data_IF_233823105170
#
_entry.id   IF_233823105170
#
_cell.length_a   1.000
_cell.length_b   1.000
_cell.length_c   1.000
_cell.angle_alpha   90.00
_cell.angle_beta   90.00
_cell.angle_gamma   90.00
#
_symmetry.space_group_name_H-M   'P 1'
#
loop_
_entity.id
_entity.type
_entity.pdbx_description
1 polymer ?
#
# COMPACT_ATOMS: atom_id res chain seq x y z
N UNK A 1 11.62 -1.19 -35.64
CA UNK A 1 11.13 -2.19 -36.29
C UNK A 1 9.64 -2.53 -36.20
N UNK A 2 8.43 -2.70 -36.71
CA UNK A 2 7.26 -2.57 -36.67
C UNK A 2 7.64 -4.32 -36.91
N UNK A 3 6.94 -4.76 -35.37
CA UNK A 3 6.55 -6.38 -36.17
C UNK A 3 5.51 -6.77 -36.82
N UNK A 4 5.95 -7.03 -37.94
CA UNK A 4 5.28 -7.55 -39.08
C UNK A 4 4.85 -8.92 -38.02
N UNK A 5 3.29 -8.72 -38.29
CA UNK A 5 2.49 -9.93 -37.94
C UNK A 5 2.23 -11.02 -38.96
N UNK A 6 2.26 -12.25 -38.38
CA UNK A 6 2.74 -12.85 -39.60
C UNK A 6 1.49 -13.46 -39.52
N UNK A 7 1.11 -14.40 -40.91
CA UNK A 7 -0.33 -15.04 -40.50
C UNK A 7 -0.33 -16.71 -39.76
N UNK A 8 -0.92 -17.17 -38.71
CA UNK A 8 -0.63 -18.07 -38.16
C UNK A 8 -0.59 -19.12 -38.87
N UNK A 9 0.51 -20.17 -39.24
CA UNK A 9 -0.30 -21.79 -39.99
C UNK A 9 -0.92 -22.68 -39.32
N UNK A 10 -1.92 -22.73 -39.88
CA UNK A 10 -2.82 -23.59 -39.76
C UNK A 10 -2.40 -24.95 -38.85
N UNK A 11 -1.70 -25.67 -39.59
CA UNK A 11 -1.24 -27.57 -39.60
C UNK A 11 0.81 -27.20 -38.99
N UNK A 12 1.03 -25.90 -38.25
CA UNK A 12 2.16 -25.50 -37.51
C UNK A 12 2.46 -26.70 -36.35
N UNK A 13 3.48 -26.95 -36.32
CA UNK A 13 3.91 -28.09 -34.75
C UNK A 13 3.53 -27.51 -33.71
N UNK A 14 2.81 -28.24 -32.69
CA UNK A 14 2.82 -27.97 -31.72
C UNK A 14 3.88 -26.71 -30.33
N UNK A 15 4.84 -27.36 -30.76
CA UNK A 15 5.79 -26.18 -30.27
C UNK A 15 5.93 -25.02 -30.28
N UNK A 16 5.98 -24.59 -32.22
CA UNK A 16 5.83 -23.69 -32.64
C UNK A 16 4.20 -22.76 -32.46
N UNK A 17 3.61 -23.24 -32.44
CA UNK A 17 2.07 -23.12 -32.04
C UNK A 17 2.05 -22.03 -30.32
N UNK A 18 2.57 -23.05 -29.33
CA UNK A 18 3.18 -22.74 -27.77
C UNK A 18 3.85 -21.48 -27.99
N UNK A 19 5.29 -21.63 -28.36
CA UNK A 19 6.24 -20.10 -28.90
C UNK A 19 5.32 -18.73 -29.76
N UNK A 20 4.24 -19.11 -30.37
CA UNK A 20 4.30 -18.66 -30.62
C UNK A 20 4.65 -17.78 -32.31
N UNK A 21 5.46 -18.51 -33.03
CA UNK A 21 6.46 -18.47 -33.94
C UNK A 21 5.76 -18.92 -35.42
N UNK A 22 6.53 -18.80 -36.23
CA UNK A 22 5.87 -19.20 -37.56
C UNK A 22 6.59 -20.45 -37.45
N UNK A 23 5.31 -21.55 -37.96
CA UNK A 23 6.18 -22.95 -38.43
C UNK A 23 6.15 -22.87 -40.09
N UNK A 24 7.12 -23.48 -40.58
CA UNK A 24 7.30 -23.85 -41.89
C UNK A 24 6.85 -25.45 -42.54
N UNK A 25 6.38 -26.07 -41.77
CA UNK A 25 5.30 -27.23 -41.52
C UNK A 25 6.05 -28.37 -42.35
N UNK A 26 7.91 -28.23 -42.13
CA UNK A 26 8.56 -29.66 -42.53
C UNK A 26 8.81 -29.99 -41.40
N UNK A 27 9.21 -31.71 -41.59
CA UNK A 27 9.36 -32.39 -40.57
C UNK A 27 10.73 -33.27 -40.58
N UNK A 28 11.92 -33.04 -39.47
CA UNK A 28 11.15 -31.55 -38.48
C UNK A 28 10.99 -30.74 -38.95
N UNK A 29 10.52 -29.65 -38.87
CA UNK A 29 10.34 -28.00 -38.77
C UNK A 29 11.45 -27.06 -38.34
N UNK A 30 12.05 -25.97 -39.43
CA UNK A 30 13.14 -25.41 -39.45
C UNK A 30 13.48 -24.75 -38.07
N UNK A 31 12.16 -23.93 -37.20
CA UNK A 31 12.33 -23.39 -36.25
C UNK A 31 12.08 -24.80 -35.09
N UNK A 32 12.17 -25.74 -34.74
CA UNK A 32 12.36 -26.61 -34.11
C UNK A 32 13.65 -26.97 -34.09
N UNK A 33 14.66 -27.36 -35.25
CA UNK A 33 16.11 -27.71 -35.48
C UNK A 33 16.82 -26.33 -34.64
N UNK A 34 16.51 -25.29 -35.36
CA UNK A 34 17.52 -24.45 -34.68
C UNK A 34 17.16 -23.92 -33.07
N UNK A 35 16.65 -24.52 -32.64
CA UNK A 35 16.24 -24.56 -31.23
C UNK A 35 16.28 -25.53 -30.60
N UNK A 36 17.04 -26.19 -31.51
CA UNK A 36 17.22 -27.86 -30.75
C UNK A 36 16.00 -28.52 -30.06
N UNK A 37 14.87 -28.30 -30.28
CA UNK A 37 13.59 -28.86 -29.55
C UNK A 37 13.26 -29.87 -30.61
N UNK A 38 12.88 -31.17 -29.68
CA UNK A 38 11.89 -32.37 -30.53
C UNK A 38 10.43 -32.06 -31.30
N UNK A 39 10.39 -31.63 -32.37
CA UNK A 39 9.33 -31.10 -33.15
C UNK A 39 8.11 -32.48 -33.10
N UNK A 40 6.86 -31.98 -32.90
CA UNK A 40 5.64 -32.72 -32.85
C UNK A 40 5.53 -33.05 -34.09
N UNK A 41 5.89 -32.71 -35.58
CA UNK A 41 5.64 -32.83 -36.60
C UNK A 41 6.10 -34.55 -37.39
N UNK A 42 7.29 -34.86 -36.53
CA UNK A 42 8.42 -36.00 -36.53
C UNK A 42 7.44 -37.15 -36.21
N UNK A 43 6.28 -36.96 -35.02
CA UNK A 43 6.20 -38.57 -34.64
C UNK A 43 4.35 -38.70 -34.96
N UNK A 44 3.55 -37.35 -35.92
CA UNK A 44 2.68 -37.58 -36.26
C UNK A 44 2.15 -39.06 -37.00
N UNK A 45 3.08 -39.76 -37.47
CA UNK A 45 2.81 -41.07 -38.17
C UNK A 45 2.52 -42.53 -37.62
N UNK A 46 2.96 -42.17 -35.81
CA UNK A 46 2.78 -43.79 -35.28
C UNK A 46 2.08 -43.41 -33.97
N UNK A 47 0.65 -43.43 -33.73
CA UNK A 47 0.13 -44.29 -32.33
C UNK A 47 -1.10 -44.04 -32.59
N UNK A 48 -1.78 -44.73 -32.89
CA UNK A 48 -3.68 -44.71 -32.65
C UNK A 48 -3.95 -44.80 -31.34
N UNK A 49 -5.19 -44.00 -30.59
CA UNK A 49 -5.79 -44.61 -29.50
C UNK A 49 -6.59 -43.63 -28.80
N UNK A 50 -7.40 -43.51 -29.11
CA UNK A 50 -8.80 -43.01 -27.93
C UNK A 50 -8.45 -41.97 -27.38
N UNK A 51 -9.38 -41.00 -26.89
CA UNK A 51 -11.30 -41.17 -27.23
C UNK A 51 -11.73 -39.77 -27.13
N UNK A 52 -12.73 -40.11 -27.85
CA UNK A 52 -13.60 -38.84 -28.83
C UNK A 52 -14.09 -37.78 -27.28
N UNK A 53 -14.57 -36.69 -27.97
CA UNK A 53 -15.64 -36.30 -27.93
C UNK A 53 -15.83 -34.21 -28.02
N UNK A 54 -16.70 -34.24 -28.22
CA UNK A 54 -17.85 -33.83 -29.38
C UNK A 54 -18.05 -32.82 -29.63
N UNK A 55 -18.27 -32.13 -31.03
CA UNK A 55 -18.11 -30.54 -31.45
C UNK A 55 -20.12 -30.72 -31.40
N UNK A 56 -20.48 -29.78 -31.17
CA UNK A 56 -22.11 -29.16 -31.84
C UNK A 56 -22.28 -27.62 -31.03
N UNK A 57 -22.03 -26.56 -31.90
CA UNK A 57 -22.89 -25.54 -33.21
C UNK A 57 -24.37 -24.83 -32.32
N UNK A 58 -23.58 -23.71 -32.75
CA UNK A 58 -24.26 -22.59 -33.05
C UNK A 58 -25.84 -22.58 -33.77
N UNK A 59 -26.69 -21.84 -33.66
CA UNK A 59 -27.55 -20.88 -34.47
C UNK A 59 -28.04 -19.64 -33.73
N UNK A 60 -28.68 -18.88 -34.58
CA UNK A 60 -28.48 -17.78 -35.03
C UNK A 60 -29.16 -16.57 -34.72
N UNK A 61 -29.17 -15.16 -35.82
CA UNK A 61 -29.76 -13.87 -35.22
C UNK A 61 -30.93 -13.76 -35.97
N UNK A 62 -32.02 -12.32 -35.22
CA UNK A 62 -32.82 -11.58 -36.25
C UNK A 62 -33.45 -10.93 -34.24
N UNK A 63 -34.32 -10.26 -34.46
CA UNK A 63 -34.29 -8.85 -35.65
C UNK A 63 -34.73 -7.30 -34.91
N UNK A 64 -34.21 -6.75 -35.30
CA UNK A 64 -34.92 -5.00 -35.67
C UNK A 64 -36.19 -4.78 -34.88
N UNK A 65 -36.73 -3.46 -33.92
CA UNK A 65 -37.70 -2.87 -33.69
C UNK A 65 -37.54 -1.40 -33.49
N UNK A 66 -38.37 -0.96 -34.10
CA UNK A 66 -38.25 1.04 -34.07
C UNK A 66 -39.08 1.28 -33.37
N UNK A 67 -39.02 2.48 -32.43
CA UNK A 67 -40.11 3.31 -32.47
C UNK A 67 -39.75 4.34 -31.83
N UNK A 68 -39.82 5.33 -32.02
CA UNK A 68 -39.76 7.07 -31.98
C UNK A 68 -40.45 7.44 -30.91
N UNK A 69 -40.57 8.73 -30.16
CA UNK A 69 -40.01 9.66 -30.66
C UNK A 69 -40.40 11.08 -29.42
N UNK A 70 -39.86 11.98 -28.83
CA UNK A 70 -40.45 13.11 -28.36
C UNK A 70 -39.15 14.28 -27.90
N UNK A 71 -38.45 15.26 -28.79
CA UNK A 71 -39.00 16.18 -29.10
C UNK A 71 -39.19 17.58 -27.89
N UNK A 72 -38.60 18.05 -27.48
CA UNK A 72 -38.38 19.54 -26.95
C UNK A 72 -37.35 20.31 -27.26
N UNK A 73 -37.82 20.98 -27.71
CA UNK A 73 -36.66 22.21 -28.80
C UNK A 73 -36.24 23.87 -27.99
N UNK A 74 -35.39 24.33 -27.78
CA UNK A 74 -34.93 25.76 -27.69
C UNK A 74 -34.16 26.15 -26.39
N UNK A 75 -32.68 26.87 -26.62
CA UNK A 75 -32.50 28.03 -27.63
C UNK A 75 -30.81 28.41 -27.21
N UNK A 76 -30.27 29.09 -28.39
CA UNK A 76 -28.83 29.23 -28.21
C UNK A 76 -28.79 30.66 -27.23
N UNK A 77 -27.67 30.65 -26.89
CA UNK A 77 -26.93 32.00 -26.24
C UNK A 77 -25.35 31.65 -26.43
N UNK A 78 -24.81 32.40 -27.85
CA UNK A 78 -23.14 32.18 -28.19
C UNK A 78 -23.16 33.48 -27.06
N UNK A 79 -22.05 32.98 -26.58
CA UNK A 79 -21.07 34.84 -26.39
C UNK A 79 -19.69 34.07 -26.64
N UNK A 80 -18.80 34.99 -27.33
CA UNK A 80 -17.76 35.23 -27.77
C UNK A 80 -17.00 36.53 -26.55
N UNK A 81 -16.10 35.87 -26.36
CA UNK A 81 -15.16 36.74 -25.38
C UNK A 81 -13.83 36.41 -25.57
N UNK A 82 -12.71 37.29 -26.28
CA UNK A 82 -11.33 37.42 -26.61
C UNK A 82 -10.83 38.21 -25.56
N UNK A 83 -9.93 37.41 -24.87
CA UNK A 83 -8.44 38.33 -24.44
C UNK A 83 -7.30 37.10 -23.81
N UNK A 84 -6.39 37.45 -24.87
CA UNK A 84 -4.98 37.66 -24.36
C UNK A 84 -4.05 37.27 -22.96
N UNK A 85 -3.05 36.28 -24.27
CA UNK A 85 -1.70 35.83 -22.81
C UNK A 85 -1.01 37.28 -22.03
N UNK A 86 -0.46 37.17 -21.46
CA UNK A 86 0.75 38.03 -21.53
C UNK A 86 2.06 36.65 -20.54
N UNK A 87 3.32 36.79 -21.09
CA UNK A 87 4.23 36.08 -21.07
C UNK A 87 4.98 36.21 -19.64
N UNK A 88 5.80 35.06 -19.88
CA UNK A 88 6.97 34.96 -18.71
C UNK A 88 7.71 36.14 -18.34
N UNK A 89 8.55 36.09 -17.22
CA UNK A 89 9.88 37.10 -16.53
C UNK A 89 9.94 35.96 -15.75
N UNK A 90 11.47 35.61 -15.96
CA UNK A 90 12.51 35.04 -14.81
C UNK A 90 13.25 35.88 -13.77
N UNK A 91 13.69 36.17 -12.78
CA UNK A 91 14.19 37.23 -12.16
C UNK A 91 16.05 37.05 -12.85
N UNK A 92 16.44 37.59 -13.35
CA UNK A 92 17.95 38.25 -13.37
C UNK A 92 18.63 38.84 -12.16
N UNK A 93 19.74 37.46 -11.69
CA UNK A 93 20.59 37.92 -11.06
C UNK A 93 21.39 39.62 -11.03
N UNK A 94 21.18 40.70 -10.05
CA UNK A 94 22.48 41.79 -10.03
C UNK A 94 23.52 41.66 -9.21
N UNK A 95 24.94 41.69 -9.93
CA UNK A 95 26.22 41.88 -9.40
C UNK A 95 26.10 43.30 -8.78
N UNK A 96 27.56 43.29 -8.11
CA UNK A 96 28.03 44.28 -7.18
C UNK A 96 28.97 44.27 -6.89
N UNK A 97 29.90 44.53 -7.67
CA UNK A 97 31.40 45.28 -7.56
C UNK A 97 32.08 45.00 -6.27
N UNK A 98 33.02 44.53 -6.70
CA UNK A 98 34.81 44.58 -6.49
C UNK A 98 35.04 45.33 -5.08
N UNK A 99 36.50 44.97 -4.68
CA UNK A 99 37.14 45.58 -4.05
C UNK A 99 38.45 44.94 -3.20
N UNK A 100 39.76 44.45 -3.97
CA UNK A 100 40.77 44.50 -2.80
C UNK A 100 41.02 43.32 -2.01
N UNK A 101 42.42 42.53 -1.98
CA UNK A 101 43.74 42.87 -2.22
C UNK A 101 44.31 42.00 -2.51
N UNK A 102 45.58 41.56 -2.92
CA UNK A 102 46.38 40.55 -2.89
C UNK A 102 47.26 40.46 -1.72
N UNK A 103 47.73 38.73 -1.62
CA UNK A 103 48.96 38.70 -0.95
C UNK A 103 49.31 37.50 -1.45
N UNK A 104 50.77 37.18 -2.03
CA UNK A 104 50.71 35.78 -2.41
C UNK A 104 52.07 35.69 -1.01
N UNK A 105 52.32 34.52 -0.28
CA UNK A 105 53.25 33.59 -0.06
C UNK A 105 53.64 32.23 0.16
N UNK A 106 54.42 31.22 -0.11
CA UNK A 106 54.34 30.04 -0.40
C UNK A 106 55.12 29.28 1.09
N UNK A 107 55.10 28.08 0.42
CA UNK A 107 55.80 26.77 1.22
C UNK A 107 55.11 26.60 2.85
N UNK A 108 54.60 25.14 3.16
CA UNK A 108 55.16 24.12 2.38
C UNK A 108 54.77 22.63 2.75
N UNK A 109 54.79 21.57 2.18
CA UNK A 109 55.23 20.05 2.94
C UNK A 109 53.54 18.96 3.16
N UNK A 110 54.01 18.02 3.02
CA UNK A 110 53.07 17.17 3.43
C UNK A 110 52.38 15.95 1.95
N UNK A 111 52.84 15.49 1.86
CA UNK A 111 53.09 14.21 0.61
C UNK A 111 51.44 12.99 1.16
N UNK A 112 50.16 13.22 0.24
CA UNK A 112 49.22 12.17 0.75
C UNK A 112 49.23 11.73 -0.72
N UNK A 113 49.52 10.33 -1.04
CA UNK A 113 49.64 9.53 -2.27
C UNK A 113 47.79 9.77 -2.80
N UNK A 114 47.91 9.85 -3.43
CA UNK A 114 46.17 9.84 -4.21
C UNK A 114 46.17 8.20 -4.77
N UNK A 115 45.47 7.38 -4.49
CA UNK A 115 45.10 5.98 -5.34
C UNK A 115 45.45 6.22 -7.19
N UNK A 116 46.43 5.77 -7.21
CA UNK A 116 46.40 5.84 -8.63
C UNK A 116 45.03 5.29 -9.83
N UNK A 117 44.67 6.54 -10.19
CA UNK A 117 43.78 6.39 -11.11
C UNK A 117 44.18 5.48 -12.18
N UNK A 118 43.99 4.41 -12.09
CA UNK A 118 43.58 3.31 -13.25
C UNK A 118 43.61 4.16 -14.46
N UNK A 119 44.31 4.19 -15.74
CA UNK A 119 43.45 4.55 -17.09
C UNK A 119 42.49 3.99 -17.27
N UNK A 120 41.14 4.51 -17.79
CA UNK A 120 40.23 4.09 -17.84
C UNK A 120 40.42 3.26 -19.51
N UNK A 121 40.29 1.79 -19.42
CA UNK A 121 40.10 0.78 -20.23
C UNK A 121 39.66 1.04 -21.61
N UNK A 122 38.07 2.08 -21.34
CA UNK A 122 37.45 2.65 -22.81
C UNK A 122 37.27 4.13 -22.66
N UNK A 123 38.34 4.98 -23.08
CA UNK A 123 38.51 6.14 -23.10
C UNK A 123 37.77 6.63 -24.04
N UNK A 124 37.02 5.75 -24.74
CA UNK A 124 35.97 6.07 -26.12
C UNK A 124 34.90 6.51 -25.67
N UNK A 125 34.38 5.76 -24.67
CA UNK A 125 33.08 6.10 -23.97
C UNK A 125 33.20 7.82 -23.32
N UNK A 126 34.17 8.11 -22.82
CA UNK A 126 34.47 9.43 -22.48
C UNK A 126 33.95 10.41 -23.58
N UNK A 127 34.39 10.18 -24.42
CA UNK A 127 33.26 11.51 -26.20
C UNK A 127 31.77 10.89 -26.14
N UNK A 128 31.28 10.27 -25.46
CA UNK A 128 29.35 10.18 -25.38
C UNK A 128 29.39 10.68 -23.98
N UNK A 129 29.83 11.16 -22.92
CA UNK A 129 29.88 11.48 -22.01
C UNK A 129 29.91 12.88 -21.87
N UNK A 130 29.00 13.27 -22.38
CA UNK A 130 28.62 14.78 -22.38
C UNK A 130 28.46 15.43 -20.53
N UNK A 131 29.49 16.34 -20.60
CA UNK A 131 29.33 16.10 -18.94
C UNK A 131 28.35 16.26 -17.88
N UNK A 132 27.98 15.27 -17.59
CA UNK A 132 26.63 15.16 -16.24
C UNK A 132 27.99 15.24 -15.48
N UNK A 133 28.03 16.06 -15.25
CA UNK A 133 29.00 16.71 -13.13
C UNK A 133 27.59 16.60 -12.67
N UNK A 134 26.71 15.35 -12.38
CA UNK A 134 25.89 15.57 -11.44
C UNK A 134 25.93 13.83 -10.84
N UNK A 135 27.28 13.76 -9.97
CA UNK A 135 27.70 12.95 -9.10
C UNK A 135 26.82 12.59 -8.13
N UNK A 136 25.61 13.00 -7.81
CA UNK A 136 24.50 12.83 -7.11
C UNK A 136 23.44 12.73 -7.31
N UNK A 137 23.33 12.60 -8.48
CA UNK A 137 21.91 11.87 -8.79
C UNK A 137 21.62 10.16 -9.56
N UNK A 138 23.10 9.92 -9.72
CA UNK A 138 23.57 8.59 -9.77
C UNK A 138 22.96 7.28 -8.92
N UNK A 139 23.26 7.66 -7.89
CA UNK A 139 22.99 6.52 -6.85
C UNK A 139 21.09 6.13 -6.27
N UNK A 140 20.77 7.93 -6.34
CA UNK A 140 19.10 7.27 -6.13
C UNK A 140 18.33 6.96 -6.85
N UNK A 141 18.69 7.34 -8.72
CA UNK A 141 17.55 6.61 -9.45
C UNK A 141 17.24 5.32 -9.18
N UNK A 142 18.40 4.62 -8.88
CA UNK A 142 18.79 3.16 -9.10
C UNK A 142 17.66 2.86 -7.93
N UNK A 143 17.88 3.31 -7.15
CA UNK A 143 17.23 3.10 -5.59
C UNK A 143 16.15 3.22 -5.58
N UNK A 144 15.09 4.04 -6.65
CA UNK A 144 14.04 4.20 -6.97
C UNK A 144 13.39 3.46 -8.01
N UNK A 145 14.18 3.78 -8.82
CA UNK A 145 13.44 2.11 -9.60
C UNK A 145 13.52 1.13 -9.16
N UNK A 146 14.52 0.43 -8.32
CA UNK A 146 14.04 -0.96 -7.40
C UNK A 146 13.20 -0.99 -6.55
N UNK A 147 13.10 0.24 -5.96
CA UNK A 147 11.77 0.35 -4.82
C UNK A 147 10.43 0.26 -6.14
N UNK A 148 10.27 0.85 -7.05
CA UNK A 148 9.28 0.87 -7.76
C UNK A 148 9.07 -0.13 -8.02
N UNK A 149 9.83 -1.61 -8.87
CA UNK A 149 9.98 -2.66 -9.40
C UNK A 149 9.71 -3.68 -8.40
N UNK A 150 10.05 -3.55 -7.23
CA UNK A 150 9.51 -3.84 -5.99
C UNK A 150 7.96 -3.83 -5.75
N UNK A 151 7.60 -2.51 -5.88
CA UNK A 151 5.94 -2.43 -5.98
C UNK A 151 5.51 -3.71 -7.24
N UNK A 152 5.23 -2.74 -7.82
CA UNK A 152 4.86 -3.30 -9.25
C UNK A 152 4.63 -4.60 -9.30
N UNK A 153 5.61 -5.22 -8.57
CA UNK A 153 5.95 -6.96 -8.75
C UNK A 153 5.38 -7.66 -7.72
N UNK A 154 5.55 -7.27 -6.44
CA UNK A 154 5.12 -7.99 -5.24
C UNK A 154 4.51 -6.96 -3.95
N UNK A 155 4.81 -5.88 -3.66
CA UNK A 155 4.57 -4.63 -2.69
C UNK A 155 2.71 -4.82 -2.67
N UNK A 156 2.43 -4.66 -4.03
CA UNK A 156 0.99 -4.04 -4.45
C UNK A 156 0.02 -5.11 -3.92
N UNK A 157 0.33 -6.65 -3.95
CA UNK A 157 -0.28 -7.51 -3.30
C UNK A 157 -0.60 -7.93 -1.76
N UNK A 158 0.17 -7.30 -1.25
CA UNK A 158 0.08 -7.42 0.33
C UNK A 158 -0.41 -7.49 1.27
N UNK A 159 -1.69 -6.45 0.47
CA UNK A 159 -2.78 -5.80 1.55
C UNK A 159 -4.49 -5.67 0.56
N UNK A 160 -4.31 -6.66 -0.25
CA UNK A 160 -5.49 -7.12 -0.84
C UNK A 160 -5.79 -8.26 -1.37
N UNK A 161 -7.25 -9.21 -1.48
CA UNK A 161 -7.35 -10.26 -1.90
C UNK A 161 -8.03 -9.98 -3.41
N UNK A 162 -8.78 -8.79 -3.26
CA UNK A 162 -9.48 -8.52 -4.79
C UNK A 162 -8.67 -8.46 -5.49
N UNK A 163 -9.04 -9.21 -6.40
CA UNK A 163 -8.06 -9.45 -8.09
C UNK A 163 -8.32 -7.66 -9.24
N UNK A 164 -9.61 -7.11 -8.49
CA UNK A 164 -9.61 -6.34 -9.23
C UNK A 164 -8.98 -5.61 -8.52
N UNK A 165 -9.38 -5.04 -6.93
CA UNK A 165 -8.04 -4.07 -6.36
C UNK A 165 -7.05 -3.94 -6.92
N UNK A 166 -6.32 -5.52 -6.61
CA UNK A 166 -4.94 -5.12 -7.23
C UNK A 166 -4.60 -4.95 -8.67
N UNK A 167 -4.91 -5.21 -9.60
CA UNK A 167 -4.88 -4.57 -10.83
C UNK A 167 -5.03 -3.00 -10.53
N UNK A 168 -6.06 -2.25 -9.76
CA UNK A 168 -6.37 -1.08 -9.52
C UNK A 168 -4.53 -0.54 -8.92
N UNK A 169 -4.58 -1.22 -7.56
CA UNK A 169 -3.68 -0.76 -7.22
C UNK A 169 -2.08 -1.23 -7.66
N UNK A 170 -1.57 -2.23 -8.66
CA UNK A 170 -0.50 -2.47 -10.14
C UNK A 170 -0.46 -1.61 -10.87
N UNK A 171 -1.83 -1.00 -11.06
CA UNK A 171 -1.66 0.08 -12.71
C UNK A 171 -2.44 1.38 -12.42
N UNK A 172 -3.27 1.29 -12.05
CA UNK A 172 -3.71 2.65 -11.92
C UNK A 172 -3.40 3.72 -11.04
N UNK A 173 -3.18 2.94 -9.89
CA UNK A 173 -2.11 3.95 -8.99
C UNK A 173 -0.77 4.47 -9.14
N UNK A 174 -0.41 3.79 -9.51
CA UNK A 174 1.26 4.29 -10.21
C UNK A 174 1.11 5.05 -10.95
N UNK A 175 0.35 4.81 -12.13
CA UNK A 175 0.14 6.14 -13.51
C UNK A 175 -0.69 7.47 -12.57
N UNK A 176 -1.31 7.00 -11.44
CA UNK A 176 -1.94 8.41 -10.82
C UNK A 176 -0.81 9.31 -10.32
N UNK A 177 0.50 8.70 -9.49
CA UNK A 177 1.68 8.87 -8.95
C UNK A 177 1.91 9.82 -9.74
N UNK A 178 2.57 9.35 -11.83
CA UNK A 178 3.33 9.90 -12.19
C UNK A 178 2.75 11.30 -12.61
N UNK A 179 1.47 11.80 -11.52
CA UNK A 179 1.27 13.35 -11.87
C UNK A 179 1.00 14.03 -10.38
N UNK A 180 1.33 13.15 -9.23
CA UNK A 180 1.46 13.87 -8.18
C UNK A 180 2.59 12.85 -7.45
N UNK A 181 3.67 14.08 -7.23
CA UNK A 181 4.72 13.12 -6.40
C UNK A 181 4.68 12.83 -5.26
N UNK A 182 3.68 13.40 -4.17
CA UNK A 182 3.81 13.18 -3.18
C UNK A 182 3.46 11.58 -2.76
N UNK A 183 1.95 10.84 -4.18
CA UNK A 183 1.75 9.54 -4.15
C UNK A 183 3.12 8.87 -4.61
N UNK A 184 3.92 9.41 -5.25
CA UNK A 184 5.04 8.42 -5.71
C UNK A 184 5.74 8.21 -4.64
N UNK A 185 6.38 9.10 -3.95
CA UNK A 185 7.14 8.76 -2.76
C UNK A 185 6.61 7.72 -1.47
N UNK A 186 5.08 8.24 -1.57
CA UNK A 186 4.17 6.93 -0.29
C UNK A 186 4.32 5.64 -1.26
N UNK A 187 4.50 5.34 -2.79
CA UNK A 187 4.83 3.97 -2.88
C UNK A 187 5.77 3.33 -3.08
N UNK A 188 6.63 4.45 -2.50
CA UNK A 188 8.51 4.22 -3.07
C UNK A 188 8.75 3.42 -0.77
N UNK A 189 8.12 4.56 -0.27
CA UNK A 189 8.48 3.99 1.08
C UNK A 189 7.58 3.02 1.70
N UNK A 190 6.48 2.81 1.14
CA UNK A 190 5.73 2.12 1.60
C UNK A 190 6.64 0.30 0.88
N UNK A 191 7.17 0.59 -0.28
CA UNK A 191 7.91 -0.63 -0.78
C UNK A 191 9.75 -0.67 0.04
N UNK A 192 10.02 0.48 -0.04
CA UNK A 192 11.19 0.22 1.25
C UNK A 192 10.84 -0.37 2.56
N UNK A 193 9.71 0.08 3.29
CA UNK A 193 9.28 -0.95 4.66
C UNK A 193 9.05 -2.44 4.13
N UNK A 194 8.46 -2.84 3.23
CA UNK A 194 8.40 -4.00 2.84
C UNK A 194 9.72 -4.59 2.52
N UNK A 195 10.78 -4.05 1.68
CA UNK A 195 11.88 -4.28 1.61
C UNK A 195 12.42 -4.71 2.98
N UNK A 196 12.33 -4.20 3.86
CA UNK A 196 13.20 -3.72 5.12
C UNK A 196 12.74 -4.46 6.45
N UNK A 197 11.33 -5.12 5.97
CA UNK A 197 10.84 -6.89 6.27
C UNK A 197 11.53 -7.61 6.19
N UNK A 198 11.26 -8.10 4.30
CA UNK A 198 11.97 -9.04 4.18
C UNK A 198 13.47 -9.56 4.24
N UNK A 199 14.55 -8.48 4.08
CA UNK A 199 15.97 -8.35 4.08
C UNK A 199 16.36 -7.68 5.42
N UNK A 200 16.25 -8.69 6.53
CA UNK A 200 17.02 -8.08 7.71
C UNK A 200 18.38 -7.44 7.89
N UNK A 201 19.49 -7.62 6.49
CA UNK A 201 20.49 -7.36 6.43
C UNK A 201 20.94 -5.56 6.03
N UNK A 202 19.77 -5.73 5.46
CA UNK A 202 20.01 -4.53 4.51
C UNK A 202 18.82 -3.40 5.10
N UNK A 203 18.11 -3.63 6.35
CA UNK A 203 17.21 -3.55 6.97
C UNK A 203 17.18 -1.70 7.20
N UNK A 204 18.25 -1.43 7.90
CA UNK A 204 18.61 -0.64 8.15
C UNK A 204 19.05 0.86 6.74
N UNK A 205 19.27 0.22 6.16
CA UNK A 205 19.55 1.05 4.90
C UNK A 205 18.20 1.61 3.99
N UNK A 206 16.91 0.20 3.82
CA UNK A 206 15.89 0.28 3.27
C UNK A 206 14.69 0.93 4.34
N UNK A 207 15.17 1.24 5.51
CA UNK A 207 13.83 2.23 6.51
C UNK A 207 14.81 3.43 6.57
N UNK A 208 15.92 3.82 6.02
CA UNK A 208 16.28 5.18 5.73
C UNK A 208 15.63 6.01 4.38
N UNK A 209 15.58 5.06 3.45
CA UNK A 209 14.93 5.36 2.28
C UNK A 209 13.61 5.94 2.53
N UNK A 210 12.90 4.66 3.30
CA UNK A 210 11.54 5.45 3.30
C UNK A 210 10.93 6.24 4.27
N UNK A 211 12.06 6.85 5.27
CA UNK A 211 12.06 7.78 6.15
C UNK A 211 12.31 8.85 5.11
N UNK A 212 13.29 9.01 4.24
CA UNK A 212 13.30 10.06 3.00
C UNK A 212 12.22 10.38 2.58
N UNK A 213 11.50 9.27 2.25
CA UNK A 213 10.11 9.36 1.12
C UNK A 213 9.29 9.60 1.52
N UNK A 214 8.88 8.99 2.71
CA UNK A 214 8.00 9.74 3.68
C UNK A 214 8.04 11.05 4.53
N UNK A 215 8.92 11.51 4.83
CA UNK A 215 9.07 13.38 4.55
C UNK A 215 9.02 13.60 3.23
N UNK A 216 9.04 13.55 2.15
CA UNK A 216 9.44 14.44 1.32
C UNK A 216 7.34 14.08 0.49
N UNK A 217 7.05 12.81 0.92
CA UNK A 217 5.43 12.39 0.55
C UNK A 217 4.72 13.43 1.32
N UNK A 218 5.16 13.15 2.90
CA UNK A 218 4.03 14.35 3.90
C UNK A 218 4.25 15.95 3.53
N UNK A 219 5.06 15.94 3.00
CA UNK A 219 5.31 17.53 2.42
C UNK A 219 4.66 18.08 1.42
N UNK A 220 4.53 16.94 0.22
CA UNK A 220 3.78 17.10 -0.81
C UNK A 220 2.13 16.89 -0.39
N UNK A 221 2.15 16.43 0.42
CA UNK A 221 0.36 15.90 0.79
C UNK A 221 0.00 17.48 1.45
N UNK A 222 0.78 17.92 2.35
CA UNK A 222 0.47 19.36 3.07
C UNK A 222 0.51 20.30 2.03
N UNK A 223 1.27 20.41 1.22
CA UNK A 223 1.20 21.73 0.24
C UNK A 223 -0.49 21.55 -0.57
N UNK A 224 -0.76 20.90 -0.90
CA UNK A 224 -1.63 20.14 -1.71
C UNK A 224 -3.18 20.13 -0.38
N UNK A 225 -3.30 19.89 0.52
CA UNK A 225 -4.32 19.86 1.71
C UNK A 225 -4.42 21.06 2.41
N UNK A 226 -3.53 21.98 2.28
CA UNK A 226 -3.93 23.65 2.67
C UNK A 226 -4.49 24.44 1.36
N UNK A 227 -4.83 23.44 0.03
CA UNK A 227 -5.68 23.78 -0.94
C UNK A 227 -7.15 23.28 -0.74
N UNK A 228 -7.58 23.65 -2.34
CA UNK A 228 -9.39 22.77 -1.58
C UNK A 228 -8.85 21.36 -2.26
N UNK A 229 -9.68 19.95 -1.53
CA UNK A 229 -9.80 18.70 -2.04
C UNK A 229 -10.84 19.05 -3.35
N UNK A 230 -10.35 18.72 -4.18
CA UNK A 230 -10.77 18.56 -5.89
C UNK A 230 -11.20 17.21 -6.12
N UNK A 231 -11.98 17.21 -7.38
CA UNK A 231 -12.07 15.93 -8.39
C UNK A 231 -11.02 15.58 -8.98
N UNK A 232 -10.02 16.58 -8.85
CA UNK A 232 -8.99 15.91 -9.85
C UNK A 232 -7.61 15.50 -8.85
N UNK A 233 -7.21 16.15 -7.14
CA UNK A 233 -6.37 15.25 -6.27
C UNK A 233 -6.79 14.98 -5.48
N UNK A 234 -8.39 14.29 -5.43
CA UNK A 234 -8.65 13.61 -4.17
C UNK A 234 -8.66 12.21 -4.52
N UNK A 235 -8.42 11.63 -5.63
CA UNK A 235 -7.64 10.25 -5.62
C UNK A 235 -6.47 9.79 -5.06
N UNK A 236 -5.43 11.02 -5.46
CA UNK A 236 -4.14 11.01 -5.20
C UNK A 236 -3.97 10.85 -3.80
N UNK A 237 -4.51 12.05 -3.12
CA UNK A 237 -4.59 12.04 -1.58
C UNK A 237 -5.14 11.32 -0.99
N UNK A 238 -6.01 10.42 -1.30
CA UNK A 238 -6.90 9.23 -0.58
C UNK A 238 -5.54 7.90 -0.73
N UNK A 239 -5.21 7.67 -1.66
CA UNK A 239 -4.75 6.64 -2.24
C UNK A 239 -3.15 6.88 -1.35
N UNK A 240 -2.84 8.25 -1.36
CA UNK A 240 -1.28 8.83 -0.43
C UNK A 240 -1.99 8.46 1.22
N UNK A 241 -2.80 8.91 1.05
CA UNK A 241 -3.41 8.48 2.76
C UNK A 241 -3.52 6.99 3.31
N UNK A 242 -3.64 5.94 2.15
CA UNK A 242 -4.31 4.88 2.71
C UNK A 242 -2.54 4.05 2.65
N UNK A 243 -1.35 4.40 2.06
CA UNK A 243 0.12 4.16 2.11
C UNK A 243 0.48 5.00 3.57
N UNK A 244 0.65 6.00 3.69
CA UNK A 244 0.53 6.86 4.98
C UNK A 244 0.36 5.95 5.89
N UNK A 245 -0.77 5.73 6.08
CA UNK A 245 -1.80 4.80 7.32
C UNK A 245 -1.03 3.62 7.37
N UNK A 246 -0.82 2.79 6.33
CA UNK A 246 0.19 1.21 6.19
C UNK A 246 1.64 1.61 6.84
N UNK A 247 2.39 2.85 6.11
CA UNK A 247 3.39 3.06 6.40
C UNK A 247 3.61 3.14 8.20
N UNK A 248 3.29 4.06 8.85
CA UNK A 248 3.08 4.45 10.10
C UNK A 248 2.54 3.33 10.74
N UNK A 249 2.30 1.98 10.52
CA UNK A 249 2.17 0.82 11.10
C UNK A 249 3.61 0.02 10.97
N UNK A 250 3.70 0.06 9.71
CA UNK A 250 5.22 -0.57 8.91
C UNK A 250 6.41 -0.38 10.35
N UNK A 251 6.30 1.39 10.20
CA UNK A 251 7.42 1.86 10.90
C UNK A 251 7.71 1.61 12.70
N UNK A 252 6.70 0.54 13.07
CA UNK A 252 7.06 -0.43 14.37
C UNK A 252 7.59 -1.65 13.50
N UNK A 253 8.51 -2.49 14.07
CA UNK A 253 9.40 -2.25 15.53
C UNK A 253 11.09 -1.82 14.96
N UNK A 254 11.06 -0.73 14.24
CA UNK A 254 12.22 -0.04 13.02
C UNK A 254 12.79 0.84 14.10
N UNK A 255 12.37 1.92 15.09
CA UNK A 255 12.39 2.92 15.96
C UNK A 255 12.93 2.49 17.57
N UNK A 256 12.54 1.44 17.63
CA UNK A 256 12.45 0.70 18.99
C UNK A 256 14.02 0.99 19.38
N UNK A 257 15.41 0.21 18.80
CA UNK A 257 16.34 0.54 18.66
C UNK A 257 17.13 1.93 18.79
N UNK A 258 16.84 3.00 18.23
CA UNK A 258 16.33 4.00 18.09
C UNK A 258 16.43 5.31 18.38
N UNK A 259 14.84 4.95 18.91
CA UNK A 259 14.22 5.91 19.35
C UNK A 259 13.86 5.77 21.22
N UNK A 260 14.69 6.00 22.09
CA UNK A 260 13.97 5.95 23.51
C UNK A 260 12.72 6.47 24.05
N UNK A 261 12.15 7.02 23.05
CA UNK A 261 10.98 8.11 23.29
C UNK A 261 9.79 7.44 22.88
N UNK A 262 10.01 6.23 22.76
CA UNK A 262 9.41 5.38 21.68
C UNK A 262 7.94 5.20 22.18
N UNK A 263 6.45 5.11 22.40
CA UNK A 263 5.46 4.72 23.11
C UNK A 263 4.39 4.26 22.05
N UNK A 264 4.20 2.61 22.20
CA UNK A 264 3.28 2.40 21.11
C UNK A 264 1.58 2.90 21.70
N UNK A 265 1.36 3.29 22.49
CA UNK A 265 0.08 3.83 23.03
C UNK A 265 -0.31 5.37 21.93
N UNK A 266 1.39 6.06 22.07
CA UNK A 266 1.12 7.12 21.41
C UNK A 266 1.06 7.20 19.94
N UNK A 267 1.66 6.58 19.73
CA UNK A 267 1.93 6.17 18.01
C UNK A 267 0.35 5.56 17.21
N UNK A 268 0.23 4.36 18.50
CA UNK A 268 -1.79 4.10 18.04
C UNK A 268 -2.28 5.33 17.83
N UNK A 269 -2.21 6.19 18.93
CA UNK A 269 -3.03 7.68 18.56
C UNK A 269 -2.95 7.94 17.38
N UNK A 270 -1.48 8.65 16.74
CA UNK A 270 -1.40 9.10 15.73
C UNK A 270 -1.73 8.16 14.41
N UNK A 271 -1.51 6.94 15.02
CA UNK A 271 -2.12 5.97 13.54
C UNK A 271 -3.71 6.09 13.87
N UNK A 272 -4.51 6.62 14.46
CA UNK A 272 -5.98 6.38 14.72
C UNK A 272 -6.67 7.68 14.33
N UNK A 273 -5.41 9.07 14.40
CA UNK A 273 -6.11 10.09 14.14
C UNK A 273 -5.94 10.71 12.19
N UNK A 274 -4.49 9.72 11.68
CA UNK A 274 -4.31 9.22 10.28
C UNK A 274 -5.79 8.59 9.56
N UNK A 275 -6.30 7.29 10.21
CA UNK A 275 -6.96 6.75 9.50
C UNK A 275 -8.45 7.55 10.19
N UNK A 276 -8.54 8.27 10.84
CA UNK A 276 -9.59 9.42 10.62
C UNK A 276 -9.81 10.49 9.56
N UNK A 277 -8.64 11.31 9.52
CA UNK A 277 -8.20 12.34 8.15
C UNK A 277 -8.20 11.18 7.22
N UNK A 278 -8.15 10.15 6.62
CA UNK A 278 -8.25 9.66 5.62
C UNK A 278 -9.87 9.29 5.01
N UNK A 279 -10.16 8.92 6.43
CA UNK A 279 -12.20 8.89 6.75
C UNK A 279 -12.67 9.90 5.89
N UNK A 280 -11.85 11.14 6.69
CA UNK A 280 -12.63 12.51 5.88
C UNK A 280 -12.63 12.49 4.15
N UNK A 281 -11.21 12.64 3.91
CA UNK A 281 -11.16 12.91 2.78
C UNK A 281 -11.83 11.85 1.80
N UNK A 282 -12.10 10.71 1.89
CA UNK A 282 -13.20 9.39 1.63
C UNK A 282 -14.90 10.06 1.61
N UNK A 283 -14.87 10.69 2.75
CA UNK A 283 -16.38 11.46 2.74
C UNK A 283 -16.64 12.52 1.97
N UNK A 284 -15.44 13.04 1.87
CA UNK A 284 -15.69 14.49 0.86
C UNK A 284 -16.13 14.65 0.03
N UNK A 285 -15.05 13.60 -1.12
CA UNK A 285 -14.84 12.95 -2.43
C UNK A 285 -15.21 11.46 -3.08
N UNK A 286 -16.51 11.63 -2.13
CA UNK A 286 -16.92 9.79 -2.19
C UNK A 286 -17.11 9.42 -3.79
N UNK A 287 -18.15 10.19 -4.28
CA UNK A 287 -18.78 10.28 -5.37
C UNK A 287 -17.41 10.33 -6.54
N UNK A 288 -16.18 10.91 -6.50
CA UNK A 288 -15.47 11.17 -7.40
C UNK A 288 -14.80 9.98 -7.24
N UNK A 289 -14.51 9.81 -6.45
CA UNK A 289 -13.35 8.07 -5.62
C UNK A 289 -13.86 6.85 -6.32
N UNK A 290 -15.24 6.80 -6.43
CA UNK A 290 -15.85 5.66 -6.49
C UNK A 290 -16.13 5.49 -8.53
N UNK A 291 -16.05 6.53 -8.83
CA UNK A 291 -16.00 6.99 -10.28
C UNK A 291 -14.98 6.88 -10.95
N UNK A 292 -13.80 7.37 -10.29
CA UNK A 292 -12.57 7.63 -11.01
C UNK A 292 -11.52 6.56 -10.60
N UNK A 293 -10.41 6.79 -10.99
CA UNK A 293 -9.31 5.58 -11.00
C UNK A 293 -9.41 4.45 -10.10
N UNK A 294 -9.84 5.12 -8.42
CA UNK A 294 -9.79 3.92 -7.55
C UNK A 294 -10.55 3.07 -7.37
N UNK A 295 -11.97 3.57 -8.57
CA UNK A 295 -13.23 2.93 -8.18
C UNK A 295 -13.26 1.31 -7.92
N UNK A 296 -12.60 0.52 -8.54
CA UNK A 296 -12.60 -1.08 -8.24
C UNK A 296 -12.21 -1.59 -6.99
N UNK A 297 -10.96 -0.14 -6.49
CA UNK A 297 -10.99 -0.67 -4.79
C UNK A 297 -12.49 -0.83 -3.68
N UNK A 298 -13.63 0.20 -4.19
CA UNK A 298 -14.66 0.15 -3.15
C UNK A 298 -15.72 -0.88 -4.19
N UNK A 299 -15.24 -1.40 -5.38
CA UNK A 299 -16.43 -2.63 -5.66
C UNK A 299 -16.31 -4.10 -4.81
N UNK A 300 -17.61 -4.00 -4.46
CA UNK A 300 -17.98 -5.92 -3.39
C UNK A 300 -17.24 -6.62 -5.26
N UNK A 301 -17.09 -8.12 -4.24
CA UNK A 301 -16.58 -8.81 -4.92
C UNK A 301 -17.54 -9.63 -5.44
N UNK A 302 -17.99 -9.89 -6.72
CA UNK A 302 -18.85 -11.02 -7.04
C UNK A 302 -19.22 -12.63 -6.88
N UNK A 303 -19.70 -12.58 -5.49
CA UNK A 303 -20.07 -13.57 -4.63
C UNK A 303 -20.11 -13.38 -3.43
N UNK A 304 -20.17 -12.25 -3.05
CA UNK A 304 -20.16 -11.73 -1.45
C UNK A 304 -21.06 -11.72 -1.33
N UNK A 305 -21.94 -13.32 -0.10
CA UNK A 305 -23.14 -13.47 0.62
C UNK A 305 -22.62 -12.55 1.57
N UNK A 306 -23.68 -11.82 1.85
CA UNK A 306 -23.54 -10.63 3.42
C UNK A 306 -23.75 -12.01 4.42
N UNK A 307 -22.41 -12.62 5.02
CA UNK A 307 -22.83 -13.76 5.97
C UNK A 307 -24.00 -12.79 7.51
N UNK A 308 -24.70 -14.04 7.18
CA UNK A 308 -25.92 -12.97 8.70
C UNK A 308 -25.22 -13.37 10.09
N UNK A 309 -23.49 -13.77 9.95
CA UNK A 309 -23.50 -14.04 11.51
C UNK A 309 -21.90 -13.49 11.35
N UNK A 310 -21.58 -13.19 12.76
CA UNK A 310 -19.94 -12.66 12.91
C UNK A 310 -19.10 -13.71 12.75
N UNK A 311 -17.99 -13.58 11.82
CA UNK A 311 -16.96 -14.20 11.53
C UNK A 311 -15.67 -15.16 12.63
N UNK A 312 -15.81 -16.69 12.60
CA UNK A 312 -15.70 -17.14 13.57
C UNK A 312 -14.57 -16.81 14.59
N UNK A 313 -13.58 -16.04 13.85
CA UNK A 313 -12.48 -15.66 14.01
C UNK A 313 -12.77 -14.21 15.59
N UNK A 314 -13.85 -13.79 14.99
CA UNK A 314 -13.86 -12.61 15.90
C UNK A 314 -15.00 -12.90 16.87
N UNK A 315 -16.10 -13.60 16.72
CA UNK A 315 -16.84 -13.93 17.08
C UNK A 315 -16.49 -13.94 19.33
N UNK A 316 -15.40 -14.96 19.53
CA UNK A 316 -15.23 -14.99 21.15
C UNK A 316 -14.79 -13.33 21.93
N UNK A 317 -14.13 -12.38 20.66
CA UNK A 317 -14.40 -11.18 21.47
C UNK A 317 -15.31 -10.73 21.15
N UNK A 318 -16.01 -10.58 20.55
CA UNK A 318 -17.77 -10.37 20.17
C UNK A 318 -18.87 -10.59 21.85
N UNK A 319 -18.48 -11.50 22.13
CA UNK A 319 -19.51 -12.13 22.73
C UNK A 319 -19.54 -11.85 24.22
N UNK A 320 -17.69 -11.37 24.31
CA UNK A 320 -17.28 -10.74 25.63
C UNK A 320 -17.61 -9.05 25.90
N UNK A 321 -17.90 -8.54 24.55
CA UNK A 321 -17.70 -6.80 24.76
C UNK A 321 -18.90 -6.83 25.87
N UNK A 322 -20.53 -7.05 25.45
CA UNK A 322 -21.38 -6.80 27.15
C UNK A 322 -20.99 -6.68 28.04
N UNK A 323 -20.10 -8.23 28.33
CA UNK A 323 -19.85 -8.32 29.48
C UNK A 323 -18.70 -7.08 30.02
N UNK A 324 -17.69 -6.99 29.22
CA UNK A 324 -17.19 -5.67 29.31
C UNK A 324 -17.84 -5.02 29.86
N UNK A 325 -18.28 -4.07 29.20
CA UNK A 325 -19.47 -3.28 28.88
C UNK A 325 -19.59 -3.19 31.07
N UNK A 326 -20.88 -4.05 30.89
CA UNK A 326 -21.03 -3.67 32.39
C UNK A 326 -19.93 -3.62 33.30
N UNK A 327 -18.92 -4.18 33.20
CA UNK A 327 -17.96 -4.51 34.40
C UNK A 327 -16.90 -2.84 34.54
N UNK A 328 -16.53 -2.28 33.36
CA UNK A 328 -16.51 -1.29 33.49
C UNK A 328 -16.96 -0.13 33.77
N UNK A 329 -18.60 -0.21 33.93
CA UNK A 329 -18.97 0.36 34.47
C UNK A 329 -19.20 0.59 35.90
N UNK A 330 -19.30 -0.65 36.52
CA UNK A 330 -19.14 -0.97 37.97
C UNK A 330 -17.97 -0.54 38.56
N UNK A 331 -16.84 -0.73 38.19
CA UNK A 331 -15.47 -0.26 38.64
C UNK A 331 -14.99 0.84 38.97
N UNK A 332 -15.91 1.63 38.85
CA UNK A 332 -16.30 3.06 39.44
C UNK A 332 -15.74 4.44 38.55
N UNK A 333 -16.07 4.77 37.47
CA UNK A 333 -16.13 5.69 36.51
C UNK A 333 -16.89 6.99 37.53
N UNK A 334 -15.90 7.89 37.78
CA UNK A 334 -16.34 8.93 38.78
C UNK A 334 -17.03 9.86 38.00
N UNK A 335 -16.38 10.49 36.67
CA UNK A 335 -16.99 11.74 36.11
C UNK A 335 -18.21 10.91 35.34
N UNK A 336 -19.40 11.31 34.37
CA UNK A 336 -20.15 11.19 33.88
C UNK A 336 -19.57 11.09 32.60
N UNK A 337 -18.56 11.96 32.32
CA UNK A 337 -18.39 12.84 30.88
C UNK A 337 -17.31 11.47 30.04
N UNK A 338 -16.23 10.72 31.10
CA UNK A 338 -15.45 9.80 30.77
C UNK A 338 -16.31 7.88 30.72
N UNK A 339 -17.60 7.94 31.40
CA UNK A 339 -18.36 6.80 31.32
C UNK A 339 -18.82 6.85 30.43
N UNK A 340 -19.20 7.88 29.70
CA UNK A 340 -19.77 7.98 28.32
C UNK A 340 -19.36 7.15 27.24
N UNK A 341 -17.88 8.15 27.27
CA UNK A 341 -16.63 7.97 25.66
C UNK A 341 -16.30 6.32 26.05
N UNK A 342 -15.96 5.54 27.17
CA UNK A 342 -15.94 4.21 27.30
C UNK A 342 -16.98 3.70 26.78
N UNK A 343 -18.04 3.75 27.53
CA UNK A 343 -19.08 3.10 26.81
C UNK A 343 -19.28 3.15 25.33
N UNK A 344 -19.31 4.28 24.77
CA UNK A 344 -19.32 4.45 23.53
C UNK A 344 -18.65 4.23 22.73
N UNK A 345 -17.29 3.76 23.15
CA UNK A 345 -15.84 2.61 22.73
C UNK A 345 -16.34 1.55 22.45
N UNK A 346 -16.65 0.64 23.49
CA UNK A 346 -17.14 -0.47 23.63
C UNK A 346 -17.83 -0.55 22.87
N UNK A 347 -19.33 -0.14 22.54
CA UNK A 347 -20.33 -0.16 21.56
C UNK A 347 -19.79 -0.26 20.41
N UNK A 348 -18.56 0.62 20.05
CA UNK A 348 -17.99 0.88 18.59
C UNK A 348 -17.37 -0.17 18.22
N UNK A 349 -16.82 -0.71 19.01
CA UNK A 349 -16.10 -2.09 18.98
C UNK A 349 -16.86 -3.66 18.71
N UNK A 350 -17.68 -3.35 18.99
CA UNK A 350 -19.33 -4.37 19.10
C UNK A 350 -19.62 -4.19 17.29
N UNK A 351 -20.22 -2.91 17.32
CA UNK A 351 -20.63 -1.97 15.50
C UNK A 351 -19.42 -3.10 15.25
N UNK A 352 -18.19 -2.50 15.37
CA UNK A 352 -17.26 -2.30 13.99
C UNK A 352 -17.02 -4.13 13.73
N UNK A 353 -17.19 -5.10 14.52
CA UNK A 353 -17.17 -6.38 14.53
C UNK A 353 -18.26 -6.78 13.74
N UNK A 354 -19.25 -6.22 14.00
CA UNK A 354 -20.39 -6.53 13.06
C UNK A 354 -20.57 -6.39 11.64
N UNK A 355 -20.06 -4.85 11.82
CA UNK A 355 -20.21 -3.94 10.23
C UNK A 355 -18.92 -4.89 9.43
N UNK A 356 -17.90 -5.39 9.34
CA UNK A 356 -17.15 -5.81 9.31
C UNK A 356 -17.39 -7.49 8.62
N UNK A 357 -18.23 -7.76 9.05
CA UNK A 357 -19.12 -8.82 8.92
C UNK A 357 -19.63 -8.88 7.69
N UNK A 358 -20.34 -7.69 7.31
CA UNK A 358 -21.20 -7.32 5.89
C UNK A 358 -20.57 -6.50 4.92
N UNK A 359 -19.53 -5.62 5.51
CA UNK A 359 -19.17 -4.93 4.24
C UNK A 359 -17.57 -5.66 3.92
N UNK A 360 -17.56 -6.13 2.65
CA UNK A 360 -16.66 -6.93 1.95
C UNK A 360 -15.22 -5.78 1.48
N UNK A 361 -14.84 -4.78 1.76
CA UNK A 361 -13.76 -3.66 1.03
C UNK A 361 -12.73 -4.69 0.92
N UNK A 362 -11.93 -4.40 -0.60
CA UNK A 362 -10.89 -4.87 -0.78
C UNK A 362 -11.06 -6.76 -0.83
N UNK A 363 -12.11 -7.26 -0.86
CA UNK A 363 -11.48 -8.60 -0.48
C UNK A 363 -10.77 -9.21 0.85
N UNK A 364 -10.79 -8.01 1.63
CA UNK A 364 -9.69 -8.04 2.68
C UNK A 364 -9.98 -8.88 3.96
N UNK A 365 -9.02 -9.71 4.47
CA UNK A 365 -9.57 -10.65 5.67
C UNK A 365 -11.06 -9.33 6.73
N UNK A 366 -11.17 -10.08 7.58
CA UNK A 366 -12.25 -9.19 8.49
C UNK A 366 -11.39 -8.50 9.48
N UNK A 367 -10.89 -9.20 9.76
CA UNK A 367 -9.45 -8.76 11.05
C UNK A 367 -8.99 -7.19 10.50
N UNK A 368 -7.98 -7.34 9.57
CA UNK A 368 -7.73 -5.95 8.87
C UNK A 368 -8.37 -5.10 8.63
N UNK A 369 -9.43 -5.53 8.09
CA UNK A 369 -10.84 -4.37 7.93
C UNK A 369 -11.45 -3.55 9.33
N UNK A 370 -11.27 -4.37 10.11
CA UNK A 370 -11.73 -4.15 11.51
C UNK A 370 -10.42 -3.00 12.31
N UNK A 371 -9.24 -3.55 12.10
CA UNK A 371 -8.26 -2.44 12.39
C UNK A 371 -8.06 -1.43 12.12
N UNK A 372 -8.61 -1.07 10.98
CA UNK A 372 -8.98 0.48 10.76
C UNK A 372 -10.04 1.16 10.74
N UNK A 373 -11.73 0.10 10.74
CA UNK A 373 -12.58 0.67 10.90
C UNK A 373 -13.08 1.13 12.26
N UNK A 374 -12.60 0.54 13.19
CA UNK A 374 -12.80 1.02 14.90
C UNK A 374 -12.22 2.43 15.26
N UNK A 375 -10.49 2.39 14.54
CA UNK A 375 -10.29 4.19 14.84
C UNK A 375 -11.38 4.84 14.36
N UNK A 376 -12.05 4.80 12.99
CA UNK A 376 -12.38 6.02 12.61
C UNK A 376 -14.01 6.10 13.29
N UNK A 377 -14.33 5.19 14.43
CA UNK A 377 -15.24 5.19 14.98
C UNK A 377 -15.23 5.58 16.30
N UNK A 378 -13.76 6.17 16.61
CA UNK A 378 -13.84 6.45 17.91
C UNK A 378 -14.34 8.09 18.17
N UNK A 379 -14.08 8.51 19.68
CA UNK A 379 -14.80 10.30 19.39
C UNK A 379 -13.10 10.45 20.26
N UNK A 380 -13.20 11.82 19.71
CA UNK A 380 -11.86 12.83 20.86
C UNK A 380 -11.95 12.62 22.38
N UNK A 381 -12.72 12.04 22.86
CA UNK A 381 -12.76 12.12 24.13
C UNK A 381 -12.76 10.46 24.55
N UNK A 382 -12.67 9.62 23.95
CA UNK A 382 -12.01 8.54 24.29
C UNK A 382 -10.60 8.84 23.96
N UNK A 383 -10.41 9.39 22.52
CA UNK A 383 -8.94 9.53 22.28
C UNK A 383 -7.86 10.49 23.52
N UNK A 384 -8.48 11.31 24.11
CA UNK A 384 -7.85 11.79 24.84
C UNK A 384 -7.78 11.59 26.45
N UNK A 385 -9.07 10.43 26.68
CA UNK A 385 -8.47 9.41 28.09
C UNK A 385 -7.39 8.37 27.95
N UNK A 386 -7.65 8.16 26.40
CA UNK A 386 -6.40 7.11 26.00
C UNK A 386 -4.85 7.66 26.19
N UNK A 387 -5.11 9.39 25.94
CA UNK A 387 -3.72 10.05 25.45
C UNK A 387 -3.43 10.24 27.27
N UNK A 388 -3.94 10.46 28.31
CA UNK A 388 -3.63 10.74 29.67
C UNK A 388 -3.41 9.34 30.32
N UNK A 389 -3.83 8.06 29.45
CA UNK A 389 -3.66 6.81 29.92
C UNK A 389 -4.71 6.23 31.28
N UNK A 390 -5.95 6.41 30.73
CA UNK A 390 -7.02 6.24 31.56
C UNK A 390 -7.33 5.06 31.91
N UNK A 391 -7.08 4.30 32.52
CA UNK A 391 -6.57 2.92 32.82
C UNK A 391 -8.08 2.44 32.17
N UNK A 392 -9.30 2.36 32.39
CA UNK A 392 -10.48 2.31 31.49
C UNK A 392 -10.25 2.29 30.33
N UNK A 393 -9.90 3.52 29.33
CA UNK A 393 -9.62 3.78 27.93
C UNK A 393 -8.09 2.56 27.39
N UNK A 394 -7.33 2.36 28.14
CA UNK A 394 -6.54 1.61 28.02
C UNK A 394 -6.98 -0.18 28.31
N UNK A 395 -8.08 -0.51 28.63
CA UNK A 395 -8.88 -2.18 28.90
C UNK A 395 -9.40 -2.05 27.55
N UNK A 396 -9.36 -0.67 27.12
CA UNK A 396 -10.71 -0.80 25.97
C UNK A 396 -9.82 -0.86 24.90
N UNK A 397 -8.75 -0.34 24.54
CA UNK A 397 -7.56 -0.46 23.45
C UNK A 397 -6.87 -2.49 23.60
N UNK A 398 -6.90 -2.28 24.74
CA UNK A 398 -6.77 -4.22 24.98
C UNK A 398 -7.51 -5.32 24.17
N UNK A 399 -8.25 -5.06 24.54
CA UNK A 399 -9.40 -5.93 23.84
C UNK A 399 -9.80 -5.63 22.31
N UNK A 400 -8.69 -4.40 21.86
CA UNK A 400 -8.99 -3.77 20.36
C UNK A 400 -7.10 -4.31 19.93
N UNK A 401 -6.60 -4.95 20.79
CA UNK A 401 -5.16 -5.24 20.66
C UNK A 401 -5.48 -6.96 19.72
N UNK A 402 -6.48 -7.66 20.29
CA UNK A 402 -6.94 -9.13 19.76
C UNK A 402 -7.10 -9.19 18.30
N UNK A 403 -7.74 -7.77 18.18
CA UNK A 403 -7.73 -7.43 16.47
C UNK A 403 -7.03 -7.43 16.06
N UNK A 404 -5.91 -6.61 16.39
CA UNK A 404 -4.33 -6.33 15.71
C UNK A 404 -3.59 -8.03 15.65
N UNK A 405 -3.64 -8.91 16.85
CA UNK A 405 -3.14 -9.62 16.81
C UNK A 405 -3.41 -10.86 15.74
N UNK A 406 -5.23 -11.04 15.54
CA UNK A 406 -5.60 -11.87 14.64
C UNK A 406 -5.42 -11.39 13.39
N UNK A 407 -4.49 -10.16 13.15
CA UNK A 407 -4.76 -9.54 11.70
C UNK A 407 -3.43 -10.09 11.68
N UNK A 408 -2.24 -9.66 12.72
CA UNK A 408 -0.93 -9.72 12.30
C UNK A 408 -0.44 -10.89 11.10
N UNK A 409 -0.90 -12.04 11.25
CA UNK A 409 -0.26 -13.05 10.47
C UNK A 409 -0.82 -12.93 8.70
N UNK A 410 -1.39 -12.34 8.66
CA UNK A 410 -1.82 -11.82 6.98
C UNK A 410 -1.45 -10.37 6.74
N UNK A 411 -0.65 -9.58 7.74
CA UNK A 411 -0.37 -8.37 7.47
C UNK A 411 1.02 -7.97 7.96
N UNK A 412 2.34 -8.13 7.17
CA UNK A 412 3.20 -7.36 7.74
C UNK A 412 3.82 -6.47 8.27
N UNK A 413 3.33 -5.60 8.43
CA UNK A 413 3.31 -4.18 9.07
C UNK A 413 2.66 -3.99 9.90
N UNK A 414 1.79 -5.06 10.51
CA UNK A 414 0.88 -5.19 11.85
C UNK A 414 2.29 -5.47 12.93
N UNK A 415 3.00 -6.31 12.23
CA UNK A 415 3.77 -7.56 13.32
C UNK A 415 4.01 -6.60 14.57
N UNK A 416 4.27 -7.49 15.64
CA UNK A 416 4.40 -6.95 17.39
C UNK A 416 3.87 -5.99 17.70
N UNK A 417 2.82 -5.60 16.55
CA UNK A 417 1.94 -4.49 17.54
C UNK A 417 0.95 -4.50 18.85
N UNK A 418 0.53 -5.79 18.52
CA UNK A 418 -0.37 -6.42 20.14
C UNK A 418 0.20 -6.69 21.03
N UNK A 419 1.82 -7.46 20.77
CA UNK A 419 2.58 -8.09 22.11
C UNK A 419 3.37 -6.37 22.81
N UNK A 420 3.45 -6.09 21.93
CA UNK A 420 3.97 -3.96 22.46
C UNK A 420 2.79 -3.85 23.58
N UNK A 421 1.88 -3.59 22.51
CA UNK A 421 0.76 -2.82 23.71
C UNK A 421 -0.05 -3.95 24.75
N UNK A 422 0.07 -5.04 24.15
CA UNK A 422 -0.75 -5.43 25.48
C UNK A 422 0.39 -5.94 27.03
N UNK A 423 1.56 -5.76 26.34
CA UNK A 423 2.83 -5.92 27.72
C UNK A 423 2.39 -4.15 28.54
N UNK A 424 2.89 -3.31 27.84
CA UNK A 424 2.74 -2.06 28.26
C UNK A 424 1.35 -1.77 29.41
N UNK A 425 0.67 -2.12 28.70
CA UNK A 425 -0.98 -1.95 29.10
C UNK A 425 -0.84 -2.78 30.26
N UNK A 426 -0.36 -4.01 30.59
CA UNK A 426 -0.92 -4.79 31.58
C UNK A 426 0.14 -4.27 32.50
N UNK A 427 1.50 -4.12 31.94
CA UNK A 427 2.44 -2.95 33.28
C UNK A 427 1.70 -2.07 33.77
N UNK A 428 1.21 -1.26 33.03
CA UNK A 428 0.11 0.31 33.58
C UNK A 428 -0.81 -0.36 34.60
N UNK A 429 -1.66 -1.52 34.32
CA UNK A 429 -2.86 -2.07 35.17
C UNK A 429 -2.61 -2.51 36.31
N UNK A 430 -1.24 -3.41 36.32
CA UNK A 430 -0.81 -4.39 37.17
C UNK A 430 -1.20 -3.30 38.81
N UNK A 431 -1.69 -4.65 39.47
CA UNK A 431 -1.59 -3.74 41.09
C UNK A 431 -3.06 -3.30 40.83
N UNK A 432 -4.00 -2.89 39.83
CA UNK A 432 -5.33 -2.06 39.93
C UNK A 432 -6.45 -2.96 39.66
N UNK A 433 -7.53 -2.57 40.09
CA UNK A 433 -8.95 -3.02 40.07
C UNK A 433 -8.87 -3.33 38.47
N UNK A 434 -8.20 -3.03 37.60
CA UNK A 434 -8.58 -2.91 36.18
C UNK A 434 -7.69 -4.51 35.29
N UNK A 435 -6.99 -4.56 36.29
CA UNK A 435 -5.90 -5.68 36.07
C UNK A 435 -6.32 -7.35 35.14
N UNK A 436 -8.05 -7.30 35.96
CA UNK A 436 -8.38 -8.72 35.72
C UNK A 436 -9.10 -8.64 34.64
N UNK A 437 -9.46 -7.24 33.87
CA UNK A 437 -10.33 -7.14 32.82
C UNK A 437 -9.62 -6.54 31.23
N UNK A 438 -7.95 -7.18 31.58
CA UNK A 438 -7.23 -7.51 31.18
C UNK A 438 -6.63 -8.74 30.15
N UNK A 439 -6.92 -9.59 31.76
CA UNK A 439 -6.17 -11.10 31.77
C UNK A 439 -6.68 -11.76 30.69
N UNK A 440 -8.16 -11.62 29.72
CA UNK A 440 -8.21 -12.45 28.78
C UNK A 440 -7.61 -11.88 27.28
N UNK A 441 -7.49 -10.56 27.29
CA UNK A 441 -6.55 -10.08 25.82
C UNK A 441 -4.89 -10.75 26.24
N UNK A 442 -4.37 -10.70 27.18
CA UNK A 442 -2.69 -11.23 27.47
C UNK A 442 -3.38 -12.46 27.74
N UNK A 443 -4.02 -13.23 27.79
CA UNK A 443 -3.95 -14.82 27.16
C UNK A 443 -4.07 -15.21 26.21
N UNK A 444 -4.99 -14.30 25.21
CA UNK A 444 -4.71 -14.20 23.72
C UNK A 444 -3.36 -14.10 23.24
N UNK A 445 -3.03 -12.90 23.46
CA UNK A 445 -1.44 -12.86 22.75
C UNK A 445 -0.09 -12.77 23.34
N UNK A 446 -0.40 -13.69 24.89
CA UNK A 446 0.60 -13.67 25.36
C UNK A 446 1.74 -12.51 25.68
N UNK A 447 2.17 -12.72 27.09
CA UNK A 447 3.10 -11.70 27.24
C UNK A 447 4.66 -12.52 27.47
N UNK A 448 6.21 -11.38 27.06
CA UNK A 448 6.96 -12.34 27.15
C UNK A 448 8.21 -11.69 25.61
N UNK A 449 9.39 -11.44 25.69
CA UNK A 449 10.85 -11.40 24.85
C UNK A 449 10.42 -12.04 23.56
N UNK A 450 10.36 -10.95 22.52
CA UNK A 450 10.87 -11.85 21.18
C UNK A 450 11.73 -12.79 20.69
N UNK A 451 11.79 -13.58 21.33
CA UNK A 451 12.80 -14.71 21.13
C UNK A 451 12.14 -15.75 20.24
N UNK A 452 12.23 -15.90 18.09
CA UNK A 452 12.13 -16.92 17.47
C UNK A 452 10.64 -16.78 17.00
N UNK A 453 10.44 -16.39 16.27
CA UNK A 453 9.41 -17.03 15.46
C UNK A 453 9.28 -16.34 13.71
N UNK A 454 10.69 -15.65 13.60
CA UNK A 454 11.39 -15.46 12.20
C UNK A 454 11.36 -16.83 11.20
N UNK A 455 11.77 -17.83 11.67
CA UNK A 455 11.38 -19.32 11.17
C UNK A 455 10.59 -19.93 10.94
N UNK A 456 9.32 -19.05 11.15
CA UNK A 456 7.77 -19.55 10.58
C UNK A 456 7.43 -19.03 9.95
N UNK A 457 7.34 -17.41 9.81
CA UNK A 457 6.46 -16.51 9.07
C UNK A 457 6.79 -16.48 7.39
N UNK A 458 7.49 -17.40 6.91
CA UNK A 458 8.13 -17.46 5.57
C UNK A 458 6.30 -18.34 4.23
N UNK A 459 5.48 -17.86 5.21
CA UNK A 459 4.02 -18.42 4.49
C UNK A 459 3.07 -17.50 4.93
N UNK A 460 3.29 -16.53 4.82
CA UNK A 460 2.27 -15.21 5.53
C UNK A 460 2.25 -14.69 3.45
N UNK A 461 1.48 -15.33 2.86
CA UNK A 461 1.05 -15.07 1.33
C UNK A 461 2.02 -15.85 0.40
N UNK A 462 1.72 -17.07 -0.64
CA UNK A 462 2.69 -17.56 -1.53
C UNK A 462 3.22 -16.31 -1.70
N UNK A 463 4.26 -16.00 -1.62
CA UNK A 463 5.03 -14.75 -2.91
C UNK A 463 5.11 -16.04 -3.62
N UNK A 464 4.47 -16.40 -4.81
CA UNK A 464 4.98 -17.08 -6.24
C UNK A 464 5.64 -16.30 -6.87
N UNK A 465 7.28 -16.42 -6.32
CA UNK A 465 8.20 -15.19 -7.66
C UNK A 465 8.08 -15.88 -8.63
#
# INVERSE_FOLDING_TARGET
MKRLGYRKSRNGCLRCKERRVKCDENKPCSACVRHGLPCSLENAGASTGASSQTMAQLPPPGQRTKRSGSRGSASALRRRSSAQSPASLSPQSAAGSLGGQQSASSSGGGGQTSPSSQSDPFPYFSRFLTDLNKTETASGWISDLELMHHYTSVSYRTFSHSSLAQKTLQYDVPREALSYPFLLHQILAFSAYHLAYLQPDCRHAYLMQAAQHQNDAINGMRGTLLGTISSTNCHALFASSIFLTLSAFATYPSYEKYNPSFSPIDSMLDIFTLTDGMSMILRASDEDLRKGPLREIFIRGSGDTTPSTVEATLQPLFERLPRLSSQLAEIGLVEHEGKYAITNAVIALSECIAKVSTFNAMSAPVEFRAVFLWPILMTSDYLDMLRRRHPAAMVVLAHYCVIVHMAEPFCWFLNGWARSLISLISQHLTATPWADLVAWPVEIIGVGGYEVQLDRMAHAMPVVL
#
